data_IF_707425448415
#
_entry.id   IF_707425448415
#
_cell.length_a   1.000
_cell.length_b   1.000
_cell.length_c   1.000
_cell.angle_alpha   90.00
_cell.angle_beta   90.00
_cell.angle_gamma   90.00
#
_symmetry.space_group_name_H-M   'P 1'
#
loop_
_entity.id
_entity.type
_entity.pdbx_description
1 polymer ?
#
# COMPACT_ATOMS: atom_id res chain seq x y z
N UNK A 1 12.27 16.04 30.02
CA UNK A 1 11.68 16.88 29.17
C UNK A 1 11.37 16.03 28.15
N UNK A 2 10.18 15.62 28.39
CA UNK A 2 9.48 14.78 27.03
C UNK A 2 9.20 16.03 25.65
N UNK A 3 9.60 16.30 24.81
CA UNK A 3 9.18 17.14 23.46
C UNK A 3 7.52 16.47 23.26
N UNK A 4 6.87 16.51 23.01
CA UNK A 4 5.26 16.12 22.54
C UNK A 4 5.62 15.78 21.15
N UNK A 5 5.38 14.50 21.44
CA UNK A 5 5.09 14.04 19.72
C UNK A 5 4.98 14.88 18.26
N UNK A 6 3.96 15.36 18.78
CA UNK A 6 2.76 16.36 17.88
C UNK A 6 3.57 17.99 17.90
N UNK A 7 4.59 18.27 18.36
CA UNK A 7 4.99 19.35 18.64
C UNK A 7 6.14 20.15 16.97
N UNK A 8 6.81 18.71 16.79
CA UNK A 8 7.70 18.62 15.75
C UNK A 8 6.75 18.82 14.31
N UNK A 9 5.74 18.95 13.94
CA UNK A 9 4.83 18.33 13.02
C UNK A 9 4.27 20.17 12.83
N UNK A 10 4.42 21.16 13.79
CA UNK A 10 4.24 21.78 13.91
C UNK A 10 4.87 23.11 12.66
N UNK A 11 6.44 23.04 12.55
CA UNK A 11 7.11 23.43 11.66
C UNK A 11 6.90 23.20 10.00
N UNK A 12 5.99 21.80 9.90
CA UNK A 12 5.79 21.40 8.42
C UNK A 12 4.94 22.28 7.47
N UNK A 13 5.54 22.54 6.48
CA UNK A 13 4.08 23.33 5.46
C UNK A 13 3.03 22.02 5.21
N UNK A 14 1.81 22.02 5.50
CA UNK A 14 0.98 21.10 5.10
C UNK A 14 0.58 20.59 3.68
N UNK A 15 1.02 21.16 2.95
CA UNK A 15 1.23 20.87 1.32
C UNK A 15 2.44 20.28 0.95
N UNK A 16 4.00 20.64 2.12
CA UNK A 16 4.54 18.91 1.95
C UNK A 16 4.62 18.04 2.68
N UNK A 17 4.28 17.79 3.70
CA UNK A 17 3.27 16.25 4.29
C UNK A 17 2.38 16.08 3.43
N UNK A 18 1.51 16.42 2.84
CA UNK A 18 0.42 15.57 2.09
C UNK A 18 1.08 14.94 0.56
N UNK A 19 2.03 16.00 -0.18
CA UNK A 19 2.56 15.78 -1.30
C UNK A 19 3.19 14.52 -0.89
N UNK A 20 4.16 14.16 0.10
CA UNK A 20 5.10 13.32 0.27
C UNK A 20 4.23 11.77 0.31
N UNK A 21 3.35 11.55 1.66
CA UNK A 21 2.23 10.98 1.60
C UNK A 21 1.97 10.57 0.45
N UNK A 22 1.32 11.50 -0.40
CA UNK A 22 0.66 11.16 -1.41
C UNK A 22 1.78 10.19 -2.76
N UNK A 23 3.43 10.79 -2.79
CA UNK A 23 4.18 10.16 -3.17
C UNK A 23 4.20 8.80 -3.25
N UNK A 24 4.38 8.86 -1.76
CA UNK A 24 4.97 7.26 -1.32
C UNK A 24 3.75 6.25 -1.41
N UNK A 25 2.42 6.92 -0.96
CA UNK A 25 1.11 5.80 -1.25
C UNK A 25 1.00 5.74 -2.67
N UNK A 26 1.44 6.39 -3.58
CA UNK A 26 1.25 5.83 -5.26
C UNK A 26 2.45 4.99 -5.55
N UNK A 27 3.90 5.33 -5.12
CA UNK A 27 4.68 4.60 -5.49
C UNK A 27 4.60 3.10 -4.42
N UNK A 28 4.21 3.03 -3.21
CA UNK A 28 3.89 2.05 -2.44
C UNK A 28 2.84 0.97 -3.36
N UNK A 29 1.59 1.59 -3.82
CA UNK A 29 1.22 1.01 -4.78
C UNK A 29 1.24 0.19 -5.92
N UNK A 30 2.31 0.77 -6.32
CA UNK A 30 3.14 0.69 -7.70
C UNK A 30 3.91 -0.90 -7.40
N UNK A 31 4.92 -0.56 -6.49
CA UNK A 31 5.41 -1.92 -5.42
C UNK A 31 4.85 -2.79 -5.43
N UNK A 32 3.96 -2.89 -4.96
CA UNK A 32 2.97 -3.97 -4.40
C UNK A 32 2.05 -4.80 -5.81
N UNK A 33 1.94 -3.83 -6.57
CA UNK A 33 1.52 -4.60 -7.95
C UNK A 33 2.81 -5.37 -8.60
N UNK A 34 3.91 -4.80 -8.89
CA UNK A 34 4.83 -5.56 -9.01
C UNK A 34 5.26 -6.79 -8.73
N UNK A 35 4.96 -6.75 -7.48
CA UNK A 35 5.41 -7.91 -6.28
C UNK A 35 4.74 -8.63 -5.99
N UNK A 36 3.07 -7.96 -6.55
CA UNK A 36 2.37 -9.50 -6.91
C UNK A 36 2.13 -10.14 -7.89
N UNK A 37 2.42 -9.72 -8.97
CA UNK A 37 2.52 -9.51 -10.64
C UNK A 37 3.84 -10.69 -10.79
N UNK A 38 5.00 -10.65 -9.59
CA UNK A 38 6.40 -11.33 -10.00
C UNK A 38 6.00 -12.20 -9.51
N UNK A 39 5.24 -12.87 -7.92
CA UNK A 39 4.73 -13.82 -7.19
C UNK A 39 3.80 -14.86 -7.90
N UNK A 40 2.92 -13.76 -8.89
CA UNK A 40 1.82 -14.57 -9.61
C UNK A 40 0.25 -14.37 -8.30
N UNK A 41 0.53 -13.89 -7.66
CA UNK A 41 -0.67 -13.43 -6.64
C UNK A 41 -2.20 -12.58 -7.50
N UNK A 42 -2.76 -13.69 -8.33
CA UNK A 42 -4.05 -13.52 -8.57
C UNK A 42 -4.66 -12.65 -8.42
N UNK A 43 -4.91 -13.10 -6.87
CA UNK A 43 -6.04 -11.86 -5.55
C UNK A 43 -5.73 -11.19 -5.68
N UNK A 44 -4.28 -10.28 -5.51
CA UNK A 44 -3.95 -8.70 -5.43
C UNK A 44 -3.87 -8.47 -6.41
N UNK A 45 -3.52 -8.80 -7.73
CA UNK A 45 -3.55 -8.10 -9.07
C UNK A 45 -4.76 -7.07 -9.25
N UNK A 46 -4.91 -5.86 -9.46
CA UNK A 46 -5.57 -4.89 -9.57
C UNK A 46 -6.07 -4.90 -11.10
N UNK A 47 -5.08 -4.95 -12.08
CA UNK A 47 -5.96 -5.26 -13.63
C UNK A 47 -4.79 -7.00 -14.23
N UNK A 48 -5.89 -7.45 -14.99
CA UNK A 48 -5.92 -8.71 -15.35
C UNK A 48 -5.16 -8.84 -16.77
N UNK A 49 -4.88 -7.84 -17.33
CA UNK A 49 -3.94 -7.93 -18.56
C UNK A 49 -2.65 -7.64 -17.75
N UNK A 50 -1.76 -8.65 -17.78
CA UNK A 50 -0.62 -8.44 -17.26
C UNK A 50 0.92 -7.58 -17.50
N UNK A 51 0.51 -7.66 -18.86
CA UNK A 51 1.67 -6.35 -19.23
C UNK A 51 1.01 -4.45 -19.32
N UNK A 52 -0.41 -5.05 -19.37
CA UNK A 52 -0.58 -3.32 -19.16
C UNK A 52 -0.52 -3.09 -17.84
N UNK A 53 -0.72 -4.53 -16.95
CA UNK A 53 -1.04 -3.94 -15.41
C UNK A 53 0.59 -3.71 -14.71
N UNK A 54 1.63 -4.32 -15.54
CA UNK A 54 3.35 -4.48 -14.96
C UNK A 54 4.13 -2.44 -15.37
N UNK A 55 3.56 -2.55 -16.69
CA UNK A 55 3.63 -0.95 -16.97
C UNK A 55 3.06 0.47 -16.21
N UNK A 56 1.63 -0.22 -16.00
CA UNK A 56 1.12 0.64 -15.02
C UNK A 56 1.44 0.99 -13.32
N UNK A 57 1.73 -0.39 -13.05
CA UNK A 57 2.51 -0.67 -11.75
C UNK A 57 4.08 0.01 -11.77
N UNK A 58 5.06 0.24 -12.92
CA UNK A 58 6.46 0.68 -13.16
C UNK A 58 6.41 2.16 -13.08
N UNK A 59 5.03 2.84 -13.90
CA UNK A 59 4.70 4.22 -14.07
C UNK A 59 4.14 4.69 -12.45
N UNK A 60 3.37 3.75 -11.93
CA UNK A 60 3.06 4.14 -10.39
C UNK A 60 4.04 4.33 -9.20
N UNK A 61 5.43 3.47 -9.63
CA UNK A 61 6.68 3.78 -9.08
C UNK A 61 7.06 5.03 -9.04
N UNK A 62 7.40 5.21 -10.52
CA UNK A 62 8.44 6.61 -11.02
C UNK A 62 7.59 7.88 -11.06
N UNK A 63 6.84 7.83 -11.36
CA UNK A 63 5.94 8.69 -11.42
C UNK A 63 5.60 9.80 -10.50
N UNK A 64 5.66 9.12 -9.37
CA UNK A 64 5.18 10.13 -8.18
C UNK A 64 6.24 10.59 -7.53
N UNK A 65 7.18 9.86 -7.45
CA UNK A 65 8.78 10.43 -6.95
C UNK A 65 9.02 11.59 -8.02
N UNK A 66 9.16 11.64 -9.11
CA UNK A 66 9.55 12.92 -9.80
C UNK A 66 8.74 14.16 -9.84
N UNK A 67 7.24 13.52 -9.77
CA UNK A 67 6.12 14.75 -9.46
C UNK A 67 6.72 15.66 -8.05
N UNK A 68 7.05 14.73 -7.34
CA UNK A 68 7.30 14.88 -5.88
C UNK A 68 9.02 16.08 -5.61
N UNK A 69 9.55 15.32 -6.63
CA UNK A 69 11.18 16.78 -6.43
C UNK A 69 11.04 17.14 -7.60
N UNK A 70 10.23 17.61 -8.42
CA UNK A 70 10.01 18.48 -9.76
C UNK A 70 9.32 19.74 -9.25
N UNK A 71 8.43 19.95 -8.17
CA UNK A 71 7.42 20.97 -7.78
C UNK A 71 8.22 21.29 -7.47
N UNK A 72 8.97 21.07 -6.63
CA UNK A 72 9.77 22.45 -5.37
C UNK A 72 11.66 22.25 -5.02
N UNK A 73 12.42 22.82 -4.80
CA UNK A 73 13.98 22.59 -4.46
C UNK A 73 13.52 21.42 -3.06
N UNK A 74 13.23 20.30 -3.13
CA UNK A 74 12.69 19.39 -1.67
C UNK A 74 14.04 18.73 -0.99
N UNK A 75 14.94 18.64 -1.89
CA UNK A 75 16.55 18.31 -1.53
C UNK A 75 17.16 19.46 -0.89
N UNK A 76 16.89 19.70 0.20
CA UNK A 76 17.03 20.46 1.00
C UNK A 76 17.42 19.85 2.61
N UNK A 77 18.58 20.00 3.40
CA UNK A 77 18.85 19.48 4.54
C UNK A 77 18.00 20.13 5.66
N UNK A 78 17.62 18.96 6.55
CA UNK A 78 16.80 18.90 7.79
C UNK A 78 16.97 20.20 8.77
N UNK A 79 18.47 20.67 8.71
CA UNK A 79 18.43 21.55 9.70
C UNK A 79 18.79 23.15 8.39
N UNK A 80 18.34 23.31 7.57
CA UNK A 80 18.11 24.42 6.06
C UNK A 80 16.56 24.30 5.93
N UNK A 81 15.77 23.55 6.58
CA UNK A 81 14.23 23.80 6.30
C UNK A 81 13.46 22.83 5.30
N UNK A 82 14.69 21.45 5.72
CA UNK A 82 13.98 20.34 4.90
C UNK A 82 13.13 19.36 6.36
N UNK A 83 12.43 17.96 5.95
CA UNK A 83 11.78 17.77 6.25
C UNK A 83 12.81 16.74 7.47
N UNK A 84 12.55 16.55 8.93
CA UNK A 84 13.18 15.80 9.35
C UNK A 84 13.18 14.00 9.36
N UNK A 85 14.04 13.80 9.62
CA UNK A 85 14.46 12.21 9.14
C UNK A 85 12.77 11.49 10.11
N UNK A 86 12.65 11.93 11.54
CA UNK A 86 11.46 11.39 12.22
C UNK A 86 10.38 11.78 11.41
N UNK A 87 10.18 13.00 10.89
CA UNK A 87 9.10 13.40 10.20
C UNK A 87 8.83 12.23 8.82
N UNK A 88 9.48 12.55 8.11
CA UNK A 88 9.69 11.42 7.20
C UNK A 88 9.06 10.33 7.31
N UNK A 89 9.92 9.56 8.03
CA UNK A 89 9.39 8.46 8.58
C UNK A 89 7.65 7.79 9.12
N UNK A 90 7.56 9.22 9.55
CA UNK A 90 6.14 8.94 10.10
C UNK A 90 5.16 8.95 8.66
N UNK A 91 5.30 10.01 8.43
CA UNK A 91 4.81 10.12 6.61
C UNK A 91 4.56 8.89 6.00
N UNK A 92 6.12 8.31 5.69
CA UNK A 92 6.33 7.08 4.80
C UNK A 92 5.53 5.85 5.58
N UNK A 93 5.56 5.78 6.72
CA UNK A 93 4.35 4.87 7.76
C UNK A 93 2.66 5.05 6.97
N UNK A 94 2.28 5.82 7.59
CA UNK A 94 1.05 6.60 6.77
C UNK A 94 0.68 6.41 5.44
N UNK A 95 2.05 6.62 4.30
CA UNK A 95 1.75 6.62 2.94
C UNK A 95 1.46 4.64 2.43
N UNK A 96 2.32 4.12 3.38
CA UNK A 96 2.69 2.80 3.11
C UNK A 96 1.49 2.04 3.26
N UNK A 97 1.32 2.22 4.43
CA UNK A 97 -0.40 1.70 5.30
C UNK A 97 -1.45 1.89 4.44
N UNK A 98 -1.59 3.04 4.12
CA UNK A 98 -2.92 3.94 3.33
C UNK A 98 -2.57 2.82 1.82
N UNK A 99 -1.82 3.15 1.60
CA UNK A 99 -1.80 1.99 0.23
C UNK A 99 -1.82 0.80 -0.14
N UNK A 100 -1.36 -0.49 1.12
CA UNK A 100 -1.53 -1.47 1.60
C UNK A 100 -3.11 -1.51 1.76
N UNK A 101 -3.72 -0.59 2.51
CA UNK A 101 -5.31 -1.04 3.13
C UNK A 101 -5.84 -0.67 1.45
N UNK A 102 -5.53 0.31 0.52
CA UNK A 102 -6.22 0.96 -0.44
C UNK A 102 -6.37 -0.25 -1.44
N UNK A 103 -4.94 -1.14 -1.70
CA UNK A 103 -4.82 -2.06 -2.58
C UNK A 103 -5.30 -3.31 -1.88
N UNK A 104 -5.68 -3.87 -1.19
CA UNK A 104 -6.19 -5.40 -0.25
C UNK A 104 -7.88 -4.90 -0.46
N UNK A 105 -7.99 -3.54 -0.29
CA UNK A 105 -9.86 -2.89 -0.21
C UNK A 105 -9.99 -3.32 -1.77
N UNK A 106 -9.24 -2.48 -3.18
CA UNK A 106 -9.46 -2.57 -4.34
C UNK A 106 -9.75 -3.90 -4.74
N UNK A 107 -8.28 -4.72 -4.27
CA UNK A 107 -8.49 -5.86 -4.78
C UNK A 107 -9.67 -6.98 -4.39
N UNK A 108 -9.89 -7.13 -3.47
CA UNK A 108 -10.91 -7.60 -3.14
C UNK A 108 -12.00 -7.88 -3.54
N UNK A 109 -12.69 -6.36 -4.32
CA UNK A 109 -14.08 -5.87 -4.86
C UNK A 109 -13.75 -6.52 -6.42
N UNK A 110 -12.36 -6.08 -6.94
CA UNK A 110 -12.11 -6.22 -8.46
C UNK A 110 -12.01 -7.74 -8.45
N UNK A 111 -11.71 -8.62 -7.64
CA UNK A 111 -11.53 -10.16 -7.37
C UNK A 111 -12.80 -10.62 -7.59
N UNK A 112 -13.49 -10.34 -6.83
CA UNK A 112 -14.62 -11.09 -6.31
C UNK A 112 -15.26 -12.59 -6.44
N UNK A 113 -15.51 -12.41 -7.82
CA UNK A 113 -15.79 -13.21 -8.81
C UNK A 113 -15.05 -14.53 -8.73
N UNK A 114 -12.95 -14.38 -8.81
CA UNK A 114 -12.28 -15.63 -8.64
C UNK A 114 -12.32 -16.51 -7.37
N UNK A 115 -13.14 -15.87 -6.62
CA UNK A 115 -13.23 -16.48 -5.11
C UNK A 115 -13.98 -17.04 -4.68
N UNK A 116 -15.18 -16.58 -5.06
CA UNK A 116 -16.69 -17.44 -4.91
C UNK A 116 -16.40 -18.80 -5.11
N UNK A 117 -15.67 -19.36 -6.81
CA UNK A 117 -16.04 -20.53 -7.01
C UNK A 117 -15.14 -20.83 -6.74
N UNK A 118 -14.11 -20.85 -5.53
CA UNK A 118 -12.82 -21.96 -4.91
C UNK A 118 -13.51 -22.27 -3.42
N UNK A 119 -14.34 -22.75 -3.48
CA UNK A 119 -15.26 -23.35 -2.11
C UNK A 119 -14.79 -24.44 -1.06
N UNK A 120 -13.43 -25.03 -1.83
CA UNK A 120 -12.73 -26.10 -0.79
C UNK A 120 -11.53 -25.32 -1.15
N UNK A 121 -11.07 -24.55 0.25
CA UNK A 121 -9.83 -24.30 0.70
C UNK A 121 -9.23 -25.37 1.91
N UNK A 122 -8.80 -26.21 1.49
CA UNK A 122 -7.88 -26.89 3.01
C UNK A 122 -6.80 -25.71 3.21
N UNK A 123 -6.77 -25.80 4.41
CA UNK A 123 -5.67 -24.76 5.99
C UNK A 123 -4.58 -24.53 5.48
N UNK A 124 -3.80 -25.12 3.97
CA UNK A 124 -2.33 -24.65 3.75
C UNK A 124 -2.30 -22.88 3.58
N UNK A 125 -0.65 -22.53 2.94
CA UNK A 125 -0.52 -21.07 3.07
C UNK A 125 -0.59 -21.00 1.70
N UNK A 126 -0.66 -22.03 0.74
CA UNK A 126 -0.95 -21.59 -0.72
C UNK A 126 -2.37 -21.60 -1.24
N UNK A 127 -3.17 -21.36 -0.23
CA UNK A 127 -4.54 -20.97 -0.55
C UNK A 127 -4.66 -19.42 -0.37
N UNK A 128 -3.96 -18.32 -0.03
CA UNK A 128 -3.76 -17.34 0.10
C UNK A 128 -3.39 -16.84 -1.68
N UNK A 129 -3.19 -17.52 -2.35
CA UNK A 129 -2.77 -17.09 -3.56
C UNK A 129 -3.80 -17.05 -4.07
N UNK A 130 -4.86 -17.94 -3.81
CA UNK A 130 -6.34 -17.71 -4.46
C UNK A 130 -7.24 -17.69 -4.12
N UNK A 131 -7.35 -17.33 -2.70
CA UNK A 131 -8.04 -16.41 -1.86
C UNK A 131 -8.09 -15.07 -1.60
N UNK A 132 -8.77 -14.51 -1.26
CA UNK A 132 -9.31 -12.77 -1.07
C UNK A 132 -8.92 -13.19 0.77
N UNK A 133 -7.85 -12.06 1.19
CA UNK A 133 -7.52 -11.78 2.41
C UNK A 133 -8.84 -11.59 3.51
N UNK A 134 -10.23 -10.90 2.68
CA UNK A 134 -11.06 -10.59 3.45
C UNK A 134 -11.79 -12.21 3.88
N UNK A 135 -11.79 -12.83 2.72
CA UNK A 135 -12.49 -14.54 2.63
C UNK A 135 -11.97 -15.17 3.72
N UNK A 136 -10.60 -15.33 3.72
CA UNK A 136 -9.76 -15.80 4.54
C UNK A 136 -10.11 -15.32 6.15
N UNK A 137 -9.98 -14.78 6.23
CA UNK A 137 -10.30 -14.04 7.87
C UNK A 137 -11.88 -14.24 8.26
N UNK A 138 -12.84 -14.27 7.13
CA UNK A 138 -14.18 -14.50 7.46
C UNK A 138 -14.90 -15.79 7.58
N UNK A 139 -13.74 -16.64 7.16
CA UNK A 139 -13.56 -18.00 6.84
C UNK A 139 -13.20 -18.65 8.44
N UNK A 140 -12.07 -18.27 8.51
CA UNK A 140 -11.55 -18.62 10.02
C UNK A 140 -12.07 -18.33 10.72
N UNK A 141 -13.04 -17.05 10.91
CA UNK A 141 -13.46 -16.51 11.84
C UNK A 141 -14.92 -17.54 12.25
N UNK A 142 -15.34 -17.84 11.19
CA UNK A 142 -16.63 -18.79 11.02
C UNK A 142 -16.60 -19.86 11.39
N UNK A 143 -15.57 -20.76 11.16
CA UNK A 143 -15.07 -22.18 11.20
C UNK A 143 -15.18 -22.00 13.16
N UNK A 144 -14.01 -21.47 13.32
CA UNK A 144 -13.92 -21.41 14.84
C UNK A 144 -14.83 -21.06 15.49
N UNK A 145 -16.04 -20.32 15.20
CA UNK A 145 -17.10 -20.05 15.93
C UNK A 145 -18.22 -21.76 16.05
N UNK A 146 -18.13 -22.60 14.63
CA UNK A 146 -18.82 -23.59 14.33
C UNK A 146 -18.15 -25.07 15.27
N UNK A 147 -16.97 -24.55 15.57
CA UNK A 147 -16.38 -25.94 16.54
C UNK A 147 -16.45 -25.13 17.93
N UNK A 148 -16.65 -24.67 18.46
CA UNK A 148 -17.42 -24.00 19.74
C UNK A 148 -19.10 -24.56 20.02
#
# INVERSE_FOLDING_TARGET
>A
MTIPLFSEFQNISPSYAVDYILMVFFSSIGIIQLAAISSQLTGIILIRNLNLAKSIAALLVISPVLWFFAKTNRNINDYAGGLDANDQAVFFLIGAVLATITTLSVSSLVNKKLFDTNHNLPGELHSLKNSTYYNLIKNVLRNNYKNR
#
